data_IF_856953652969
#
_entry.id   IF_856953652969
#
_cell.length_a   1.000
_cell.length_b   1.000
_cell.length_c   1.000
_cell.angle_alpha   90.00
_cell.angle_beta   90.00
_cell.angle_gamma   90.00
#
_symmetry.space_group_name_H-M   'P 1'
#
loop_
_entity.id
_entity.type
_entity.pdbx_description
1 polymer ?
#
# COMPACT_ATOMS: atom_id res chain seq x y z
N UNK A 1 1.62 -14.66 -8.08
CA UNK A 1 1.49 -13.28 -7.32
C UNK A 1 2.18 -12.10 -8.16
N UNK A 2 1.07 -11.33 -8.22
CA UNK A 2 1.47 -9.89 -8.89
C UNK A 2 2.80 -9.26 -8.20
N UNK A 3 3.37 -8.66 -8.92
CA UNK A 3 4.98 -8.07 -8.30
C UNK A 3 3.85 -6.39 -7.42
N UNK A 4 4.78 -6.19 -6.70
CA UNK A 4 4.47 -4.69 -6.40
C UNK A 4 4.87 -3.64 -6.91
N UNK A 5 4.37 -2.73 -7.89
CA UNK A 5 4.96 -2.11 -8.82
C UNK A 5 4.01 -0.50 -8.23
N UNK A 6 4.61 0.32 -8.25
CA UNK A 6 3.80 2.09 -8.89
C UNK A 6 2.70 1.97 -9.67
N UNK A 7 1.79 2.95 -8.72
CA UNK A 7 0.30 2.52 -9.41
C UNK A 7 -0.34 1.18 -9.23
N UNK A 8 0.11 0.01 -8.81
CA UNK A 8 -0.69 -1.09 -8.34
C UNK A 8 -1.73 -0.65 -6.85
N UNK A 9 -2.73 -1.50 -6.72
CA UNK A 9 -3.21 -1.45 -5.44
C UNK A 9 -2.47 -2.50 -4.70
N UNK A 10 -2.54 -2.44 -3.41
CA UNK A 10 -2.17 -3.46 -2.39
C UNK A 10 -2.94 -3.58 -1.36
N UNK A 11 -2.45 -4.61 -0.45
CA UNK A 11 -3.65 -4.30 0.86
C UNK A 11 -2.28 -4.75 2.25
N UNK A 12 -2.54 -3.79 2.93
CA UNK A 12 -1.58 -4.20 4.29
C UNK A 12 -2.22 -5.56 4.96
N UNK A 13 -1.04 -6.46 4.84
CA UNK A 13 -0.82 -7.30 5.99
C UNK A 13 -0.12 -7.54 7.67
N UNK A 14 0.53 -6.25 7.32
CA UNK A 14 1.05 -5.77 8.89
C UNK A 14 1.94 -4.29 8.90
N UNK A 15 2.48 -4.44 9.84
CA UNK A 15 3.75 -3.00 9.73
C UNK A 15 3.04 -2.75 11.41
N UNK A 16 3.66 -1.70 11.89
CA UNK A 16 4.06 -0.79 13.44
C UNK A 16 2.30 -0.93 13.74
N UNK A 17 1.48 -0.12 13.02
CA UNK A 17 0.29 0.00 12.72
C UNK A 17 -1.05 -1.22 12.55
N UNK A 18 -1.34 -2.32 13.59
CA UNK A 18 -2.19 -3.23 13.37
C UNK A 18 -3.60 -2.95 12.64
N UNK A 19 -3.78 -1.26 13.26
CA UNK A 19 -5.01 -0.92 12.67
C UNK A 19 -5.37 -0.94 10.57
N UNK A 20 -4.49 -0.74 10.49
CA UNK A 20 -4.05 -0.70 8.65
C UNK A 20 -3.94 -2.13 8.57
N UNK A 21 -4.24 -3.45 8.73
CA UNK A 21 -4.33 -4.40 8.55
C UNK A 21 -5.21 -4.58 7.80
N UNK A 22 -5.66 -5.42 6.35
CA UNK A 22 -6.72 -5.39 5.65
C UNK A 22 -7.19 -4.07 4.62
N UNK A 23 -6.71 -2.68 4.77
CA UNK A 23 -6.73 -2.21 3.84
C UNK A 23 -5.97 -2.07 2.83
N UNK A 24 -6.59 -1.83 1.74
CA UNK A 24 -6.54 -1.61 0.74
C UNK A 24 -6.37 -0.21 0.01
N UNK A 25 -4.62 -0.51 -0.23
CA UNK A 25 -3.84 1.14 -0.31
C UNK A 25 -3.74 1.62 -1.97
N UNK A 26 -2.67 2.68 -2.35
CA UNK A 26 -2.52 2.73 -3.54
C UNK A 26 -0.81 2.72 -3.80
N UNK A 27 -0.21 1.66 -4.28
CA UNK A 27 1.16 1.65 -4.14
C UNK A 27 1.47 2.99 -5.30
N UNK A 28 2.23 4.41 -4.52
CA UNK A 28 2.38 5.36 -5.49
C UNK A 28 4.04 5.43 -5.97
N UNK A 29 5.04 4.86 -5.15
CA UNK A 29 6.32 4.67 -5.75
C UNK A 29 7.48 4.05 -4.58
N UNK A 30 8.27 3.63 -5.00
CA UNK A 30 9.45 3.05 -4.62
C UNK A 30 10.18 3.86 -3.55
N UNK A 31 10.47 4.18 -2.12
CA UNK A 31 11.31 5.16 -1.56
C UNK A 31 12.46 4.44 -1.17
N UNK A 32 13.26 4.39 -1.73
CA UNK A 32 15.07 3.86 -1.32
C UNK A 32 15.03 4.70 0.35
N UNK A 33 15.89 3.62 1.03
CA UNK A 33 16.45 3.83 2.15
C UNK A 33 17.10 5.97 2.14
N UNK A 34 16.79 6.57 3.14
CA UNK A 34 17.71 7.55 3.11
C UNK A 34 17.13 8.46 2.15
N UNK A 35 16.42 8.31 1.36
CA UNK A 35 15.96 9.43 0.15
C UNK A 35 14.82 10.28 0.72
N UNK A 36 14.34 11.26 -0.27
CA UNK A 36 13.53 12.12 -0.12
C UNK A 36 12.27 11.95 -1.18
N UNK A 37 11.28 11.93 -0.67
CA UNK A 37 10.09 12.03 -1.54
C UNK A 37 8.94 13.28 -1.31
N UNK A 38 7.77 13.20 -2.74
CA UNK A 38 7.13 14.77 -2.50
C UNK A 38 6.39 13.96 -2.42
N UNK A 39 4.92 14.29 -1.47
CA UNK A 39 3.54 14.48 -1.43
C UNK A 39 2.70 16.02 -1.30
N UNK A 40 1.74 16.15 -2.17
CA UNK A 40 1.13 16.98 -2.31
C UNK A 40 1.96 18.28 -2.32
N UNK A 41 3.20 18.08 -3.03
CA UNK A 41 4.26 19.57 -3.63
C UNK A 41 4.85 19.76 -2.31
N UNK A 42 4.36 18.74 -1.12
CA UNK A 42 5.39 19.07 -0.07
C UNK A 42 6.85 18.08 0.36
N UNK A 43 8.08 18.10 0.41
CA UNK A 43 8.98 17.20 0.37
C UNK A 43 9.08 16.85 1.85
N UNK A 44 9.42 15.59 2.01
CA UNK A 44 9.22 14.55 3.05
C UNK A 44 10.60 14.18 2.70
N UNK A 45 11.32 13.56 4.20
CA UNK A 45 12.55 12.46 4.13
C UNK A 45 11.69 11.21 5.18
N UNK A 46 12.21 9.99 4.77
CA UNK A 46 11.94 8.95 4.90
C UNK A 46 12.60 8.90 6.53
N UNK A 47 11.59 8.25 7.58
CA UNK A 47 12.19 8.37 9.04
C UNK A 47 13.16 7.04 8.87
N UNK A 48 14.23 7.31 9.37
CA UNK A 48 15.57 6.44 9.68
C UNK A 48 15.23 5.77 10.97
N UNK A 49 15.37 3.86 10.79
CA UNK A 49 15.79 3.28 9.80
C UNK A 49 14.27 2.15 9.70
N UNK A 50 13.67 2.75 8.24
CA UNK A 50 12.52 1.41 7.64
C UNK A 50 13.12 0.43 6.97
N UNK A 51 14.41 1.52 6.37
CA UNK A 51 15.13 0.13 5.34
C UNK A 51 14.05 0.56 4.00
N UNK A 52 14.51 0.35 3.09
CA UNK A 52 13.60 0.43 1.50
C UNK A 52 12.46 0.41 1.90
N UNK A 53 11.23 0.92 1.30
CA UNK A 53 9.89 1.28 1.42
C UNK A 53 9.32 2.12 0.45
N UNK A 54 7.65 1.86 0.22
CA UNK A 54 6.92 1.90 -1.05
C UNK A 54 6.17 3.07 0.18
N UNK A 55 5.97 4.34 -1.23
CA UNK A 55 4.65 5.12 -0.44
C UNK A 55 3.84 4.80 -0.97
N UNK A 56 2.71 4.23 -0.14
CA UNK A 56 1.17 4.35 -0.27
C UNK A 56 0.51 5.20 0.18
N UNK A 57 -1.35 5.59 -0.56
CA UNK A 57 -1.79 6.11 -0.51
C UNK A 57 -3.17 5.59 0.31
N UNK A 58 -3.72 6.48 1.29
CA UNK A 58 -4.76 6.04 1.54
C UNK A 58 -5.36 6.66 2.70
N UNK A 59 -6.36 6.25 3.50
CA UNK A 59 -7.22 6.56 4.77
C UNK A 59 -6.42 5.76 5.84
N UNK A 60 -5.03 6.16 6.31
CA UNK A 60 -3.99 4.93 7.25
C UNK A 60 -3.71 5.92 8.63
N UNK A 61 -3.66 4.95 9.95
CA UNK A 61 -2.73 5.59 10.98
C UNK A 61 -1.33 5.39 10.69
N UNK A 62 -0.54 6.68 11.12
CA UNK A 62 0.62 6.61 10.84
C UNK A 62 0.66 7.86 12.01
N UNK A 63 2.51 7.55 12.34
CA UNK A 63 3.06 8.35 12.97
C UNK A 63 3.63 9.65 11.87
N UNK A 64 2.84 10.88 12.60
CA UNK A 64 3.48 11.93 12.05
C UNK A 64 4.94 12.31 11.93
N UNK A 65 5.72 12.73 10.59
CA UNK A 65 7.25 12.64 10.94
C UNK A 65 7.39 13.99 11.75
N UNK A 66 6.80 14.76 11.64
CA UNK A 66 7.31 16.36 12.34
C UNK A 66 6.67 16.23 13.97
N UNK A 67 5.87 15.86 13.62
CA UNK A 67 4.69 15.90 15.49
C UNK A 67 4.85 14.94 16.38
N UNK A 68 5.66 14.06 15.65
CA UNK A 68 5.95 12.37 16.28
C UNK A 68 4.63 11.52 16.61
N UNK A 69 3.37 12.33 16.83
CA UNK A 69 1.76 11.90 17.26
C UNK A 69 1.44 10.65 16.12
N UNK A 70 0.45 10.18 16.32
CA UNK A 70 0.13 9.23 15.82
C UNK A 70 -1.44 9.51 15.34
N UNK A 71 -1.33 9.63 14.01
CA UNK A 71 -3.03 10.48 13.66
C UNK A 71 -3.86 9.53 12.46
N UNK A 72 -4.69 10.13 11.92
CA UNK A 72 -4.90 10.10 10.63
C UNK A 72 -4.22 10.39 9.37
N UNK A 73 -3.57 9.83 8.30
CA UNK A 73 -2.73 10.32 7.40
C UNK A 73 -3.02 9.67 6.47
N UNK A 74 -3.34 10.59 4.79
CA UNK A 74 -3.35 9.94 3.46
C UNK A 74 -2.25 9.59 2.79
N UNK A 75 -1.45 9.35 3.52
CA UNK A 75 -0.48 8.84 3.21
C UNK A 75 0.82 8.15 4.35
N UNK A 76 1.69 6.76 4.16
CA UNK A 76 2.62 6.39 4.88
C UNK A 76 3.90 6.04 3.44
N UNK A 77 4.96 5.77 4.05
CA UNK A 77 6.17 4.65 3.83
C UNK A 77 5.71 3.14 4.66
N UNK A 78 5.98 2.39 3.66
CA UNK A 78 5.61 0.75 4.68
C UNK A 78 6.24 -0.30 3.94
N UNK A 79 6.99 -0.53 4.12
CA UNK A 79 7.99 -2.08 3.42
C UNK A 79 7.09 -2.84 2.88
N UNK A 80 7.84 -3.55 1.96
CA UNK A 80 7.04 -4.44 0.76
C UNK A 80 6.74 -5.39 1.75
N UNK A 81 7.32 -5.78 2.65
CA UNK A 81 6.72 -6.97 3.27
C UNK A 81 5.82 -7.30 3.92
N UNK A 82 5.26 -6.12 4.30
CA UNK A 82 3.60 -5.98 4.83
C UNK A 82 2.53 -5.72 3.75
N UNK A 83 3.05 -5.22 2.47
CA UNK A 83 1.98 -5.13 1.43
C UNK A 83 1.80 -6.83 0.59
N UNK A 84 0.76 -6.87 0.16
CA UNK A 84 0.42 -8.05 -1.06
C UNK A 84 0.30 -6.96 -1.98
N UNK A 85 0.05 -7.19 -3.25
CA UNK A 85 -0.26 -6.62 -4.51
C UNK A 85 -1.90 -7.47 -4.39
N UNK A 86 -2.98 -6.30 -4.96
CA UNK A 86 -4.14 -6.79 -5.36
C UNK A 86 -4.08 -6.75 -6.33
N UNK A 87 -3.87 -8.05 -7.34
CA UNK A 87 -4.31 -8.10 -8.93
C UNK A 87 -5.71 -8.52 -9.10
N UNK A 88 -6.07 -8.12 -10.55
CA UNK A 88 -6.93 -7.97 -10.84
C UNK A 88 -8.17 -9.12 -11.36
N UNK A 89 -6.72 -10.57 -11.27
CA UNK A 89 -7.24 -11.37 -11.69
C UNK A 89 -8.17 -12.35 -10.19
N UNK A 90 -7.35 -11.92 -9.43
CA UNK A 90 -8.18 -12.25 -7.56
C UNK A 90 -9.44 -12.34 -7.99
N UNK A 91 -10.27 -11.44 -8.79
CA UNK A 91 -11.87 -11.17 -8.79
C UNK A 91 -12.40 -11.74 -10.11
N UNK A 92 -11.36 -12.06 -11.50
CA UNK A 92 -12.01 -12.26 -12.75
C UNK A 92 -12.72 -13.55 -12.82
N UNK A 93 -12.60 -14.42 -12.09
CA UNK A 93 -12.91 -15.99 -11.99
C UNK A 93 -13.98 -16.08 -11.36
N UNK A 94 -14.80 -15.44 -10.52
CA UNK A 94 -16.28 -15.96 -9.95
C UNK A 94 -17.27 -16.21 -11.52
N UNK A 95 -17.18 -15.11 -12.82
CA UNK A 95 -18.15 -14.81 -13.38
C UNK A 95 -17.96 -15.90 -14.68
N UNK A 96 -16.80 -16.83 -14.81
CA UNK A 96 -16.71 -17.73 -15.64
C UNK A 96 -16.98 -18.88 -15.13
N UNK A 97 -17.74 -19.30 -14.00
CA UNK A 97 -18.43 -20.24 -13.84
C UNK A 97 -19.85 -20.56 -14.21
N UNK A 98 -20.73 -19.81 -14.23
CA UNK A 98 -21.85 -19.18 -14.62
C UNK A 98 -22.44 -19.39 -15.54
N UNK A 99 -21.55 -19.36 -17.04
CA UNK A 99 -21.26 -19.52 -18.76
C UNK A 99 -21.57 -20.79 -19.26
N UNK A 100 -21.12 -22.06 -18.30
CA UNK A 100 -21.47 -23.57 -18.81
C UNK A 100 -22.61 -24.17 -18.37
N UNK A 101 -23.27 -24.09 -18.12
CA UNK A 101 -24.85 -24.22 -17.33
C UNK A 101 -26.00 -24.19 -18.14
N UNK A 102 -25.90 -23.21 -18.90
CA UNK A 102 -27.44 -23.09 -19.90
C UNK A 102 -27.15 -23.39 -21.07
N UNK A 103 -26.43 -24.16 -21.56
CA UNK A 103 -26.54 -25.02 -22.67
C UNK A 103 -26.18 -26.55 -22.91
N UNK A 104 -27.01 -27.38 -22.27
CA UNK A 104 -26.95 -28.94 -22.04
C UNK A 104 -28.55 -29.30 -22.40
#
# INVERSE_FOLDING_TARGET
MAELRAGCQAMIIGGFYRTNDGKSVLVVGFVPNGSQFTWNGEVYAEPVPMGDAWLISGDLIARDGATREVKRLDFALMPGKYLIPIDGDDFSNEDQYQKGLEHA
#
